data_IF_069881703450
#
_entry.id   IF_069881703450
#
_cell.length_a   1.000
_cell.length_b   1.000
_cell.length_c   1.000
_cell.angle_alpha   90.00
_cell.angle_beta   90.00
_cell.angle_gamma   90.00
#
_symmetry.space_group_name_H-M   'P 1'
#
loop_
_entity.id
_entity.type
_entity.pdbx_description
1 polymer ?
#
# COMPACT_ATOMS: atom_id res chain seq x y z
N UNK A 1 4.11 63.12 -22.48
CA UNK A 1 3.04 61.80 -22.65
C UNK A 1 3.75 60.85 -23.98
N UNK A 2 3.84 59.48 -23.67
CA UNK A 2 4.08 58.46 -24.67
C UNK A 2 3.46 56.87 -24.17
N UNK A 3 3.82 56.11 -24.43
CA UNK A 3 3.32 55.06 -24.63
C UNK A 3 4.71 53.91 -23.88
N UNK A 4 4.41 52.27 -23.21
CA UNK A 4 5.27 51.33 -22.98
C UNK A 4 4.47 50.40 -23.55
N UNK A 5 5.32 49.79 -24.78
CA UNK A 5 4.94 48.36 -25.33
C UNK A 5 5.26 46.69 -24.21
N UNK A 6 4.07 46.58 -24.65
CA UNK A 6 4.43 44.51 -23.07
C UNK A 6 4.15 44.02 -24.51
N UNK A 7 5.20 43.53 -24.70
CA UNK A 7 5.42 42.25 -26.01
C UNK A 7 5.19 41.02 -25.44
N UNK A 8 4.94 40.10 -26.02
CA UNK A 8 5.25 38.35 -25.66
C UNK A 8 5.50 38.03 -26.90
N UNK A 9 6.69 37.61 -27.09
CA UNK A 9 6.53 37.08 -28.45
C UNK A 9 6.11 35.64 -28.79
N UNK A 10 5.53 34.85 -29.77
CA UNK A 10 4.88 34.40 -30.58
C UNK A 10 3.22 34.67 -29.82
N UNK A 11 2.75 35.60 -29.09
CA UNK A 11 1.70 35.66 -29.03
C UNK A 11 1.44 37.03 -29.55
N UNK A 12 1.82 38.06 -29.18
CA UNK A 12 1.61 39.43 -29.83
C UNK A 12 2.15 40.57 -29.13
N UNK A 13 1.84 41.89 -28.66
CA UNK A 13 2.03 43.34 -28.35
C UNK A 13 0.92 43.98 -28.04
N UNK A 14 0.94 44.41 -26.72
CA UNK A 14 0.05 45.78 -27.04
C UNK A 14 1.21 46.77 -26.53
N UNK A 15 0.65 48.00 -26.85
CA UNK A 15 0.68 49.36 -26.50
C UNK A 15 0.17 50.00 -25.15
N UNK A 16 0.43 50.36 -24.23
CA UNK A 16 0.23 51.14 -23.09
C UNK A 16 0.07 52.61 -23.10
N UNK A 17 -0.58 53.54 -22.73
CA UNK A 17 -0.36 54.83 -22.11
C UNK A 17 0.72 55.02 -21.19
N UNK A 18 1.25 56.11 -21.23
CA UNK A 18 2.02 56.72 -20.11
C UNK A 18 2.15 58.29 -20.61
N UNK A 19 1.93 58.70 -19.16
CA UNK A 19 1.58 59.93 -19.19
C UNK A 19 2.75 60.61 -18.03
N UNK A 20 2.94 61.82 -17.49
CA UNK A 20 4.13 62.91 -16.46
C UNK A 20 2.59 63.60 -15.89
N UNK A 21 2.85 63.75 -14.68
CA UNK A 21 2.14 64.48 -14.36
C UNK A 21 3.08 65.86 -13.92
N UNK A 22 1.97 67.38 -14.77
CA UNK A 22 2.72 68.45 -14.72
C UNK A 22 2.89 69.30 -13.35
N UNK A 23 2.35 68.44 -12.46
CA UNK A 23 1.95 68.73 -10.93
C UNK A 23 3.12 68.46 -9.92
N UNK A 24 3.42 66.99 -9.70
CA UNK A 24 4.07 66.31 -8.55
C UNK A 24 5.54 65.64 -10.24
N UNK A 25 5.43 65.85 -11.57
CA UNK A 25 6.54 65.50 -11.40
C UNK A 25 6.71 63.56 -12.05
N UNK A 26 5.78 62.87 -11.17
CA UNK A 26 6.19 61.68 -11.09
C UNK A 26 5.02 61.08 -12.63
N UNK A 27 5.31 60.02 -13.18
CA UNK A 27 5.24 59.49 -14.27
C UNK A 27 4.62 58.16 -13.85
N UNK A 28 3.05 58.32 -14.56
CA UNK A 28 1.81 56.85 -14.72
C UNK A 28 2.18 56.31 -16.00
N UNK A 29 1.49 54.55 -15.77
CA UNK A 29 1.06 54.37 -16.96
C UNK A 29 -0.48 53.52 -16.69
N UNK A 30 -1.06 53.39 -18.08
CA UNK A 30 -2.36 52.92 -17.93
C UNK A 30 -2.32 51.57 -17.26
N UNK A 31 -3.25 50.82 -16.81
CA UNK A 31 -3.68 49.48 -16.36
C UNK A 31 -3.35 48.31 -17.76
N UNK A 32 -2.82 47.28 -17.45
CA UNK A 32 -2.68 46.52 -18.16
C UNK A 32 -2.97 44.78 -17.73
N UNK A 33 -3.14 44.84 -16.25
CA UNK A 33 -3.49 43.56 -15.74
C UNK A 33 -4.37 42.42 -16.48
N UNK A 34 -5.22 43.24 -17.94
CA UNK A 34 -6.15 42.76 -19.07
C UNK A 34 -5.31 41.88 -19.32
N UNK A 35 -4.19 42.06 -19.82
CA UNK A 35 -2.70 41.25 -20.56
C UNK A 35 -2.31 40.21 -19.69
N UNK A 36 -2.30 40.52 -18.75
CA UNK A 36 -1.58 39.10 -17.87
C UNK A 36 -2.75 38.18 -17.58
N UNK A 37 -3.63 38.89 -17.13
CA UNK A 37 -4.95 37.59 -17.00
C UNK A 37 -4.86 36.97 -18.59
N UNK A 38 -5.01 37.23 -19.57
CA UNK A 38 -5.03 36.41 -20.91
C UNK A 38 -4.12 35.71 -21.13
N UNK A 39 -2.73 36.38 -20.59
CA UNK A 39 -1.72 35.37 -20.38
C UNK A 39 -1.76 33.82 -19.66
N UNK A 40 -2.47 34.36 -18.15
CA UNK A 40 -2.31 33.68 -17.57
C UNK A 40 -3.76 32.30 -17.70
N UNK A 41 -4.75 33.09 -18.30
CA UNK A 41 -5.96 32.10 -18.28
C UNK A 41 -4.94 30.81 -19.72
N UNK A 42 -4.02 31.63 -20.79
CA UNK A 42 -3.70 30.65 -21.86
C UNK A 42 -2.75 29.17 -20.99
N UNK A 43 -2.10 29.92 -20.10
CA UNK A 43 -0.80 29.15 -19.86
C UNK A 43 -1.53 27.97 -18.99
N UNK A 44 -2.67 28.39 -17.89
CA UNK A 44 -3.38 27.30 -17.28
C UNK A 44 -4.20 26.02 -18.21
N UNK A 45 -4.94 26.70 -19.22
CA UNK A 45 -5.48 26.03 -19.80
C UNK A 45 -4.17 24.97 -20.53
N UNK A 46 -2.59 25.78 -20.87
CA UNK A 46 -1.42 24.53 -21.46
C UNK A 46 -1.64 23.61 -20.26
N UNK A 47 -1.42 24.16 -19.16
CA UNK A 47 -1.45 23.27 -17.97
C UNK A 47 -2.09 22.29 -17.74
N UNK A 48 -3.51 22.30 -17.85
CA UNK A 48 -4.67 21.09 -17.79
C UNK A 48 -4.44 20.36 -19.06
N UNK A 49 -4.08 20.99 -20.52
CA UNK A 49 -3.71 20.21 -21.53
C UNK A 49 -2.47 19.21 -21.38
N UNK A 50 -1.29 19.88 -20.82
CA UNK A 50 -0.81 19.06 -19.68
C UNK A 50 -0.63 17.86 -18.99
N UNK A 51 -1.45 17.92 -18.82
CA UNK A 51 -2.50 16.71 -17.53
C UNK A 51 -2.94 16.37 -18.62
N UNK A 52 -3.72 16.60 -19.40
CA UNK A 52 -4.32 15.47 -20.35
C UNK A 52 -3.54 14.98 -21.51
N UNK A 53 -2.63 15.10 -21.75
CA UNK A 53 -1.10 14.59 -22.88
C UNK A 53 -0.79 13.59 -21.75
N UNK A 54 -0.11 13.95 -20.08
CA UNK A 54 0.82 12.99 -19.47
C UNK A 54 -0.64 12.01 -18.74
N UNK A 55 -1.85 12.46 -19.13
CA UNK A 55 -2.76 11.34 -18.90
C UNK A 55 -2.99 10.28 -19.97
N UNK A 56 -3.21 10.69 -21.31
CA UNK A 56 -2.45 9.86 -22.52
C UNK A 56 -0.82 9.13 -22.52
N UNK A 57 -0.51 9.54 -21.41
CA UNK A 57 1.22 8.78 -21.51
C UNK A 57 2.22 9.92 -21.95
N UNK A 58 1.82 10.87 -23.18
CA UNK A 58 3.11 10.83 -23.85
C UNK A 58 4.08 11.63 -23.06
N UNK A 59 5.06 11.59 -23.52
CA UNK A 59 6.50 11.94 -22.74
C UNK A 59 6.30 13.25 -22.75
N UNK A 60 7.10 14.09 -21.59
CA UNK A 60 7.23 15.17 -21.16
C UNK A 60 8.39 15.66 -22.55
N UNK A 61 9.39 15.07 -23.24
CA UNK A 61 9.68 15.23 -24.89
C UNK A 61 8.49 15.47 -25.69
N UNK A 62 7.91 14.15 -25.69
CA UNK A 62 6.75 14.27 -26.90
C UNK A 62 5.20 15.29 -26.89
N UNK A 63 5.41 15.90 -25.51
CA UNK A 63 4.25 17.13 -25.16
C UNK A 63 5.67 18.22 -25.60
N UNK A 64 6.30 18.60 -25.42
CA UNK A 64 7.58 19.49 -25.91
C UNK A 64 7.39 19.77 -27.44
N UNK A 65 7.55 18.64 -28.30
CA UNK A 65 7.84 18.11 -29.87
C UNK A 65 5.86 18.49 -30.11
N UNK A 66 5.22 18.31 -29.28
CA UNK A 66 4.02 18.66 -30.04
C UNK A 66 3.17 20.12 -29.88
N UNK A 67 3.96 20.83 -29.06
CA UNK A 67 3.98 22.07 -28.40
C UNK A 67 4.42 23.02 -29.50
N UNK A 68 5.74 22.08 -29.66
CA UNK A 68 6.44 23.03 -30.74
C UNK A 68 6.09 23.55 -32.50
N UNK A 69 4.79 22.90 -32.36
CA UNK A 69 3.88 23.36 -33.24
C UNK A 69 2.17 23.99 -33.38
N UNK A 70 2.59 24.22 -31.63
CA UNK A 70 1.32 25.43 -31.56
C UNK A 70 1.74 26.84 -30.55
N UNK A 71 2.76 26.49 -29.81
CA UNK A 71 3.17 27.11 -28.94
C UNK A 71 4.37 27.02 -27.59
N UNK A 72 5.94 26.66 -28.79
CA UNK A 72 6.80 26.46 -28.40
C UNK A 72 7.17 26.13 -26.65
N UNK A 73 7.53 24.97 -25.78
CA UNK A 73 7.26 25.07 -24.74
C UNK A 73 8.40 23.79 -24.23
N UNK A 74 9.77 24.15 -24.22
CA UNK A 74 10.71 23.02 -23.22
C UNK A 74 10.19 22.05 -22.24
N UNK A 75 10.40 20.79 -22.31
CA UNK A 75 10.35 19.72 -21.67
C UNK A 75 10.34 19.85 -20.31
N UNK A 76 11.07 20.55 -20.13
CA UNK A 76 11.74 20.84 -18.36
C UNK A 76 10.73 22.03 -17.87
N UNK A 77 9.96 22.97 -18.76
CA UNK A 77 8.96 23.93 -18.34
C UNK A 77 7.83 23.12 -18.37
N UNK A 78 7.15 22.43 -19.41
CA UNK A 78 6.33 21.30 -18.93
C UNK A 78 6.44 20.80 -17.78
N UNK A 79 7.21 19.63 -17.20
CA UNK A 79 7.39 18.87 -16.20
C UNK A 79 7.32 19.67 -15.17
N UNK A 80 7.53 21.00 -14.86
CA UNK A 80 7.69 21.92 -13.87
C UNK A 80 6.40 22.08 -13.06
N UNK A 81 5.85 23.02 -14.43
CA UNK A 81 4.34 23.34 -14.21
C UNK A 81 3.64 22.08 -13.89
N UNK A 82 3.72 20.87 -14.76
CA UNK A 82 2.69 19.72 -14.22
C UNK A 82 2.92 19.17 -12.70
N UNK A 83 4.15 19.14 -12.06
CA UNK A 83 4.48 18.66 -10.65
C UNK A 83 3.86 19.46 -10.07
N UNK A 84 3.52 21.33 -10.18
CA UNK A 84 3.31 21.76 -9.30
C UNK A 84 1.57 21.76 -9.32
N UNK A 85 1.08 21.79 -10.23
CA UNK A 85 -0.29 21.31 -10.27
C UNK A 85 -0.56 19.96 -9.40
N UNK A 86 -0.02 19.12 -9.66
CA UNK A 86 -0.29 17.59 -9.29
C UNK A 86 0.11 17.40 -7.58
N UNK A 87 0.91 18.76 -6.96
CA UNK A 87 0.52 18.67 -5.98
C UNK A 87 -0.66 19.24 -4.85
N UNK A 88 -1.27 19.84 -5.67
CA UNK A 88 -2.36 20.87 -4.98
C UNK A 88 -4.06 20.01 -5.22
N UNK A 89 -4.16 18.65 -6.01
CA UNK A 89 -5.30 17.79 -6.08
C UNK A 89 -5.38 16.67 -5.27
N UNK A 90 -6.15 16.58 -4.61
CA UNK A 90 -6.49 15.45 -3.91
C UNK A 90 -7.67 14.42 -4.51
N UNK A 91 -6.93 12.91 -4.11
CA UNK A 91 -7.67 12.06 -5.22
C UNK A 91 -8.62 10.95 -4.21
N UNK A 92 -9.49 10.38 -4.79
CA UNK A 92 -9.67 9.09 -3.64
C UNK A 92 -9.38 8.10 -4.53
N UNK A 93 -9.88 6.61 -4.06
CA UNK A 93 -9.17 5.20 -4.35
C UNK A 93 -9.50 4.36 -5.50
N UNK A 94 -8.99 3.48 -6.21
CA UNK A 94 -9.20 2.86 -6.74
C UNK A 94 -8.43 1.53 -7.24
N UNK A 95 -8.48 0.46 -7.01
CA UNK A 95 -8.44 -0.97 -7.28
C UNK A 95 -6.96 -1.24 -7.80
N UNK A 96 -7.31 -1.58 -9.10
CA UNK A 96 -5.89 -2.68 -9.91
C UNK A 96 -4.27 -2.46 -9.33
N UNK A 97 -3.63 -2.96 -8.31
CA UNK A 97 -2.36 -3.29 -8.20
C UNK A 97 -2.29 -4.73 -8.66
N UNK A 98 -1.41 -5.36 -8.49
CA UNK A 98 -1.31 -7.17 -8.98
C UNK A 98 -0.65 -7.49 -7.82
N UNK A 99 -1.36 -8.40 -7.83
CA UNK A 99 -1.58 -9.21 -6.23
C UNK A 99 -1.30 -10.64 -6.07
N UNK A 100 -0.03 -10.70 -5.74
CA UNK A 100 0.65 -11.91 -5.81
C UNK A 100 1.03 -12.71 -4.53
N UNK A 101 0.73 -13.66 -4.11
CA UNK A 101 1.26 -14.46 -2.98
C UNK A 101 2.81 -15.03 -2.73
N UNK A 102 3.46 -14.60 -1.69
CA UNK A 102 4.77 -14.67 -1.61
C UNK A 102 4.97 -15.75 -0.51
N UNK A 103 5.63 -16.63 -0.58
CA UNK A 103 6.32 -17.93 0.18
C UNK A 103 6.71 -19.00 -0.71
N UNK A 104 6.82 -20.17 -0.41
CA UNK A 104 8.26 -20.80 -0.24
C UNK A 104 8.08 -21.86 -0.71
N UNK A 105 9.19 -22.78 -1.55
CA UNK A 105 10.14 -24.47 -1.41
C UNK A 105 11.30 -24.92 -0.87
N UNK A 106 11.48 -25.82 -0.16
CA UNK A 106 12.64 -26.58 0.37
C UNK A 106 12.60 -27.96 0.22
N UNK A 107 13.00 -28.23 -0.73
CA UNK A 107 13.03 -29.68 -1.62
C UNK A 107 14.15 -30.18 -1.13
N UNK A 108 14.80 -32.10 -0.93
CA UNK A 108 15.73 -32.50 -1.41
C UNK A 108 15.82 -33.67 -2.95
N UNK A 109 17.15 -32.91 -3.48
CA UNK A 109 17.15 -34.14 -4.66
C UNK A 109 18.47 -35.06 -3.90
N UNK A 110 18.12 -36.54 -3.71
CA UNK A 110 19.01 -37.40 -3.20
C UNK A 110 19.08 -36.50 -1.62
N UNK A 111 20.47 -36.09 -1.47
CA UNK A 111 21.79 -35.62 -0.44
C UNK A 111 21.56 -34.04 -0.63
N UNK A 112 21.47 -33.53 -1.90
CA UNK A 112 21.55 -32.01 -1.98
C UNK A 112 20.21 -31.40 -1.57
N UNK A 113 20.15 -30.58 -0.85
CA UNK A 113 19.17 -29.22 -0.70
C UNK A 113 19.05 -28.20 -1.56
N UNK A 114 17.58 -28.33 -2.03
CA UNK A 114 17.21 -27.27 -3.57
C UNK A 114 16.55 -26.31 -3.09
N UNK A 115 15.68 -25.30 -4.09
CA UNK A 115 15.26 -24.31 -3.38
C UNK A 115 14.18 -23.94 -4.49
N UNK A 116 12.98 -24.06 -4.30
CA UNK A 116 11.91 -23.67 -5.67
C UNK A 116 11.12 -22.49 -4.78
N UNK A 117 11.27 -21.75 -6.35
CA UNK A 117 10.39 -20.44 -6.23
C UNK A 117 9.20 -20.27 -7.20
N UNK A 118 8.12 -20.25 -6.08
CA UNK A 118 6.62 -20.18 -6.76
C UNK A 118 5.57 -19.07 -7.05
N UNK A 119 5.72 -18.23 -8.01
CA UNK A 119 4.53 -17.09 -8.17
C UNK A 119 3.42 -17.83 -8.62
N UNK A 120 2.46 -17.07 -7.36
CA UNK A 120 0.93 -16.94 -7.51
C UNK A 120 0.30 -16.00 -7.86
N UNK A 121 -0.83 -15.62 -8.73
CA UNK A 121 -1.83 -14.51 -8.38
C UNK A 121 -2.66 -14.91 -7.32
N UNK A 122 -2.86 -13.95 -6.60
CA UNK A 122 -4.07 -13.85 -5.07
C UNK A 122 -5.52 -14.08 -5.53
N UNK A 123 -6.02 -13.15 -6.52
CA UNK A 123 -7.37 -12.95 -7.09
C UNK A 123 -7.76 -14.36 -7.82
N UNK A 124 -6.82 -15.06 -8.83
CA UNK A 124 -7.11 -16.08 -9.72
C UNK A 124 -6.27 -17.07 -8.56
N UNK A 125 -5.54 -17.29 -8.51
CA UNK A 125 -4.88 -18.09 -7.71
C UNK A 125 -4.18 -19.19 -8.52
N UNK A 126 -3.90 -19.14 -10.09
CA UNK A 126 -3.29 -19.44 -10.79
C UNK A 126 -1.55 -18.91 -10.84
N UNK A 127 -1.10 -20.01 -10.94
CA UNK A 127 0.84 -19.94 -11.17
C UNK A 127 0.94 -18.94 -12.33
N UNK A 128 1.93 -17.97 -11.75
CA UNK A 128 2.74 -17.38 -12.61
C UNK A 128 3.90 -18.03 -13.16
N UNK A 129 4.89 -18.02 -11.91
CA UNK A 129 5.95 -19.01 -12.74
C UNK A 129 6.22 -19.91 -11.24
N UNK A 130 7.18 -20.61 -11.54
CA UNK A 130 7.42 -22.07 -10.77
C UNK A 130 8.94 -22.66 -11.28
N UNK A 131 9.90 -21.89 -10.49
CA UNK A 131 11.23 -22.56 -10.57
C UNK A 131 12.19 -23.13 -9.53
N UNK A 132 13.35 -24.14 -10.13
CA UNK A 132 13.58 -24.52 -8.84
C UNK A 132 15.34 -24.63 -8.79
N UNK A 133 15.73 -24.50 -7.77
CA UNK A 133 17.39 -23.74 -8.10
C UNK A 133 17.92 -24.56 -6.97
N UNK A 134 19.69 -24.36 -6.87
CA UNK A 134 20.61 -24.96 -6.08
C UNK A 134 21.18 -24.29 -4.56
N UNK A 135 20.56 -23.04 -5.07
CA UNK A 135 20.96 -21.95 -3.45
C UNK A 135 19.64 -20.82 -3.12
N UNK A 136 20.10 -20.31 -1.90
CA UNK A 136 19.61 -19.39 -2.14
C UNK A 136 19.46 -17.81 -1.38
N UNK A 137 20.44 -17.28 -2.10
CA UNK A 137 20.99 -16.11 -2.15
C UNK A 137 20.38 -15.20 -2.44
N UNK A 138 20.43 -13.64 -2.45
CA UNK A 138 19.17 -13.02 -2.48
C UNK A 138 19.66 -12.27 -3.84
N UNK A 139 20.43 -12.88 -4.71
CA UNK A 139 21.20 -12.93 -6.10
C UNK A 139 19.75 -13.74 -6.90
N UNK A 140 19.89 -14.81 -6.31
CA UNK A 140 19.19 -15.84 -7.11
C UNK A 140 17.50 -15.67 -6.96
N UNK A 141 16.93 -15.06 -5.99
CA UNK A 141 15.54 -14.04 -5.57
C UNK A 141 15.17 -13.20 -6.55
N UNK A 142 16.20 -12.53 -6.45
CA UNK A 142 16.47 -11.20 -7.53
C UNK A 142 15.66 -11.69 -9.03
N UNK A 143 16.76 -12.61 -9.29
CA UNK A 143 16.63 -12.91 -10.94
C UNK A 143 14.99 -13.77 -11.09
N UNK A 144 14.85 -14.52 -9.93
CA UNK A 144 13.16 -14.95 -10.32
C UNK A 144 12.44 -14.54 -10.51
N UNK A 145 12.44 -13.29 -10.05
CA UNK A 145 11.70 -12.13 -9.50
C UNK A 145 11.70 -11.06 -10.54
N UNK A 146 12.54 -10.91 -11.16
CA UNK A 146 13.03 -9.95 -12.56
C UNK A 146 12.28 -10.56 -13.82
N UNK A 147 12.88 -11.91 -13.95
CA UNK A 147 12.51 -13.13 -14.67
C UNK A 147 10.55 -12.56 -14.85
N UNK A 148 9.91 -13.23 -13.78
CA UNK A 148 8.61 -13.15 -13.65
C UNK A 148 7.43 -12.08 -13.04
N UNK A 149 8.19 -11.08 -13.01
CA UNK A 149 7.12 -9.87 -12.75
C UNK A 149 7.76 -8.98 -13.59
N UNK A 150 7.16 -7.64 -13.61
CA UNK A 150 7.99 -6.63 -14.50
C UNK A 150 7.46 -5.18 -13.37
N UNK A 151 9.06 -5.12 -12.99
CA UNK A 151 9.72 -4.28 -12.67
C UNK A 151 9.24 -2.75 -12.98
N UNK A 152 8.42 -2.71 -13.44
CA UNK A 152 7.29 -1.35 -14.03
C UNK A 152 6.30 -1.04 -13.23
N UNK A 153 5.69 -2.30 -12.90
CA UNK A 153 4.33 -2.32 -11.99
C UNK A 153 4.01 -2.28 -10.34
N UNK A 154 3.61 -1.56 -10.24
CA UNK A 154 2.61 -2.04 -8.85
C UNK A 154 2.23 -3.35 -8.29
N UNK A 155 2.91 -4.00 -7.47
CA UNK A 155 2.73 -5.45 -6.91
C UNK A 155 2.09 -4.85 -5.06
N UNK A 156 1.09 -6.08 -4.83
CA UNK A 156 0.74 -6.21 -3.38
C UNK A 156 1.20 -7.74 -3.34
N UNK A 157 2.04 -7.84 -2.05
CA UNK A 157 2.90 -8.67 -1.96
C UNK A 157 3.02 -9.87 -0.38
N UNK A 158 2.29 -10.56 0.02
CA UNK A 158 2.55 -11.38 1.33
C UNK A 158 4.10 -12.27 1.78
N UNK A 159 4.69 -12.02 2.62
CA UNK A 159 5.26 -13.61 3.47
C UNK A 159 5.44 -13.32 4.60
N UNK A 160 6.06 -14.74 5.42
CA UNK A 160 6.27 -14.62 6.58
C UNK A 160 7.35 -13.59 6.58
N UNK A 161 8.04 -13.95 8.06
CA UNK A 161 9.00 -13.07 9.13
C UNK A 161 10.46 -12.78 8.61
N UNK A 162 10.77 -13.88 7.34
CA UNK A 162 11.96 -13.60 6.90
C UNK A 162 12.79 -11.73 6.83
N UNK A 163 13.98 -12.17 7.77
CA UNK A 163 14.57 -10.83 8.23
C UNK A 163 15.77 -10.29 6.49
N UNK A 164 15.87 -10.87 5.96
CA UNK A 164 16.62 -10.92 4.66
C UNK A 164 15.68 -10.03 3.44
N UNK A 165 14.54 -10.72 3.63
CA UNK A 165 13.35 -10.01 2.52
C UNK A 165 13.45 -8.15 2.81
N UNK A 166 12.54 -7.57 4.14
CA UNK A 166 13.01 -6.12 4.09
C UNK A 166 13.79 -5.62 2.86
N UNK A 167 15.24 -6.13 2.83
CA UNK A 167 16.25 -5.38 1.81
C UNK A 167 15.95 -5.98 0.51
N UNK A 168 15.84 -7.03 -0.07
CA UNK A 168 16.05 -7.64 -1.24
C UNK A 168 14.05 -6.89 -1.76
N UNK A 169 13.24 -6.33 -0.56
CA UNK A 169 12.24 -5.72 -0.76
C UNK A 169 12.58 -4.61 -1.42
N UNK A 170 13.79 -3.90 -1.46
CA UNK A 170 14.61 -2.61 -1.42
C UNK A 170 15.16 -2.15 -2.47
N UNK A 171 15.21 -3.61 -3.62
CA UNK A 171 15.92 -3.10 -5.38
C UNK A 171 15.26 -3.47 -6.53
N UNK A 172 14.48 -4.59 -6.49
CA UNK A 172 13.78 -4.68 -8.08
C UNK A 172 12.73 -3.81 -8.84
N UNK A 173 11.86 -3.32 -7.88
CA UNK A 173 10.62 -2.59 -8.68
C UNK A 173 10.57 -1.33 -8.46
N UNK A 174 9.74 -1.07 -6.83
CA UNK A 174 9.56 0.18 -6.27
C UNK A 174 8.68 0.55 -4.89
N UNK A 175 8.79 1.57 -4.89
CA UNK A 175 7.39 2.80 -4.71
C UNK A 175 6.40 1.78 -5.02
N UNK A 176 6.20 1.14 -6.15
CA UNK A 176 5.09 0.33 -6.74
C UNK A 176 4.72 -0.83 -5.59
N UNK A 177 5.92 -0.96 -4.69
CA UNK A 177 5.56 -1.97 -3.24
C UNK A 177 4.51 -1.55 -2.43
N UNK A 178 3.53 -2.55 -2.27
CA UNK A 178 2.74 -3.01 -0.66
C UNK A 178 2.70 -4.06 -0.15
N UNK A 179 4.19 -4.27 0.77
CA UNK A 179 4.28 -5.61 1.27
C UNK A 179 3.64 -5.39 2.77
N UNK A 180 2.85 -6.76 2.69
CA UNK A 180 2.12 -7.18 3.75
C UNK A 180 2.92 -8.64 3.95
N UNK A 181 3.33 -8.61 5.60
CA UNK A 181 3.63 -9.49 6.43
C UNK A 181 2.15 -11.05 7.05
N UNK A 182 2.19 -12.06 6.84
CA UNK A 182 1.32 -12.99 6.98
C UNK A 182 0.94 -13.02 8.33
N UNK A 183 -0.23 -12.73 8.56
CA UNK A 183 -1.17 -13.13 10.01
C UNK A 183 -1.23 -14.63 10.46
N UNK A 184 -0.91 -15.85 9.51
CA UNK A 184 -1.04 -16.48 10.00
C UNK A 184 0.47 -16.94 10.55
N UNK A 185 2.06 -16.57 9.88
CA UNK A 185 3.13 -16.34 9.91
C UNK A 185 3.04 -16.48 11.56
N UNK A 186 1.93 -14.65 12.05
CA UNK A 186 1.94 -14.13 13.07
C UNK A 186 1.39 -15.31 14.07
N UNK A 187 0.77 -16.01 13.61
CA UNK A 187 -0.33 -16.79 14.65
C UNK A 187 1.31 -17.88 15.01
N UNK A 188 1.51 -18.47 14.46
CA UNK A 188 2.26 -19.45 14.23
C UNK A 188 3.26 -19.15 15.81
N UNK A 189 3.96 -17.80 15.09
CA UNK A 189 4.92 -17.29 16.13
C UNK A 189 4.60 -17.32 17.40
N UNK A 190 3.07 -16.25 17.64
CA UNK A 190 2.61 -16.02 18.53
C UNK A 190 1.86 -17.75 19.54
N UNK A 191 1.79 -18.38 18.62
CA UNK A 191 1.52 -20.37 19.51
C UNK A 191 2.75 -20.69 20.35
N UNK A 192 4.58 -20.35 19.60
CA UNK A 192 5.46 -20.95 20.13
C UNK A 192 5.89 -20.21 20.68
N UNK A 193 5.31 -18.67 21.46
CA UNK A 193 5.45 -18.25 22.74
C UNK A 193 5.10 -18.68 23.96
N UNK A 194 4.01 -19.49 23.97
CA UNK A 194 3.61 -20.34 24.79
C UNK A 194 4.28 -22.00 25.17
N UNK A 195 4.21 -22.26 26.80
CA UNK A 195 4.36 -23.87 26.32
C UNK A 195 3.25 -24.56 26.15
N UNK A 196 3.86 -26.29 25.98
CA UNK A 196 2.93 -26.89 25.03
C UNK A 196 2.25 -27.19 25.90
N UNK A 197 1.95 -27.31 27.49
CA UNK A 197 0.96 -27.27 28.89
C UNK A 197 0.57 -25.94 29.08
N UNK A 198 -0.16 -25.41 28.56
CA UNK A 198 -0.31 -23.80 29.31
C UNK A 198 -1.24 -23.75 30.70
N UNK A 199 -1.37 -22.83 31.58
CA UNK A 199 -2.37 -22.70 32.59
C UNK A 199 -3.53 -21.50 31.83
N UNK A 200 -4.36 -21.59 32.45
CA UNK A 200 -5.58 -20.93 31.79
C UNK A 200 -5.71 -19.56 31.28
N UNK A 201 -5.07 -19.01 32.45
CA UNK A 201 -4.12 -17.56 32.28
C UNK A 201 -3.49 -17.26 31.04
N UNK A 202 -2.49 -18.20 30.65
CA UNK A 202 -1.88 -18.68 29.75
C UNK A 202 -2.27 -18.65 28.42
N UNK A 203 -3.05 -19.97 28.46
CA UNK A 203 -4.39 -19.98 27.52
C UNK A 203 -5.02 -18.51 26.95
N UNK A 204 -5.83 -17.59 27.85
CA UNK A 204 -6.35 -16.41 27.64
C UNK A 204 -5.49 -15.42 27.39
N UNK A 205 -4.33 -15.16 27.80
CA UNK A 205 -3.38 -14.45 27.30
C UNK A 205 -3.25 -14.54 25.88
N UNK A 206 -2.81 -15.99 25.28
CA UNK A 206 -2.51 -16.48 23.89
C UNK A 206 -3.68 -16.39 23.03
N UNK A 207 -5.04 -16.47 23.68
CA UNK A 207 -6.10 -16.08 22.30
C UNK A 207 -6.41 -14.35 22.75
N UNK A 208 -6.09 -13.87 23.50
CA UNK A 208 -5.89 -11.93 23.35
C UNK A 208 -4.86 -11.77 22.10
N UNK A 209 -3.81 -12.18 22.59
CA UNK A 209 -3.06 -11.68 21.09
C UNK A 209 -3.11 -12.25 19.79
N UNK A 210 -3.72 -13.70 20.26
CA UNK A 210 -4.45 -14.49 18.67
C UNK A 210 -5.79 -13.04 18.19
N UNK A 211 -6.35 -12.52 19.50
CA UNK A 211 -7.24 -11.83 19.06
C UNK A 211 -7.28 -10.59 18.27
N UNK A 212 -5.99 -10.25 18.47
CA UNK A 212 -5.30 -9.08 17.36
C UNK A 212 -6.14 -8.60 16.08
N UNK A 213 -5.63 -9.61 15.29
CA UNK A 213 -6.61 -9.63 14.02
C UNK A 213 -7.20 -10.45 13.41
N UNK A 214 -7.80 -11.78 14.10
CA UNK A 214 -8.95 -11.93 14.05
C UNK A 214 -9.75 -12.75 15.14
N UNK A 215 -11.11 -12.50 15.33
CA UNK A 215 -12.23 -12.59 16.00
C UNK A 215 -12.27 -14.18 17.06
N UNK A 216 -11.74 -13.85 17.94
CA UNK A 216 -11.99 -15.01 18.78
C UNK A 216 -12.93 -14.41 19.93
N UNK A 217 -13.21 -13.85 19.99
CA UNK A 217 -14.06 -13.09 21.15
C UNK A 217 -15.05 -14.63 21.81
N UNK A 218 -15.50 -15.19 21.18
CA UNK A 218 -16.27 -16.86 21.77
C UNK A 218 -14.99 -17.52 22.44
N UNK A 219 -13.98 -17.71 22.40
CA UNK A 219 -12.91 -18.71 22.14
C UNK A 219 -12.15 -17.79 24.18
N UNK A 220 -11.97 -16.43 24.41
CA UNK A 220 -12.33 -15.78 24.96
C UNK A 220 -12.66 -15.97 25.86
N UNK A 221 -14.29 -15.45 25.70
CA UNK A 221 -15.11 -15.55 27.13
C UNK A 221 -15.25 -16.76 27.74
N UNK A 222 -14.99 -17.38 27.34
CA UNK A 222 -14.98 -19.17 28.03
C UNK A 222 -13.83 -19.05 28.45
N UNK A 223 -12.45 -19.04 28.44
CA UNK A 223 -11.19 -18.99 29.27
C UNK A 223 -11.74 -17.76 30.38
N UNK A 224 -12.30 -16.47 30.10
CA UNK A 224 -12.43 -15.16 31.37
C UNK A 224 -13.30 -16.37 32.44
N UNK A 225 -14.49 -16.81 31.74
CA UNK A 225 -15.29 -17.71 32.29
C UNK A 225 -14.75 -18.61 33.41
N UNK A 226 -14.12 -19.72 32.95
CA UNK A 226 -12.95 -20.76 33.27
C UNK A 226 -11.90 -20.27 33.92
N UNK A 227 -11.60 -18.72 34.14
CA UNK A 227 -10.24 -17.73 34.88
C UNK A 227 -11.25 -17.65 36.51
N UNK A 228 -12.58 -17.14 35.85
CA UNK A 228 -13.68 -16.86 37.04
C UNK A 228 -13.59 -18.63 38.08
N UNK A 229 -14.01 -19.27 37.53
CA UNK A 229 -14.12 -20.71 38.04
C UNK A 229 -12.97 -21.34 39.19
N UNK A 230 -11.88 -21.00 37.99
CA UNK A 230 -10.27 -21.08 38.79
C UNK A 230 -10.46 -20.74 40.16
N UNK A 231 -10.78 -19.84 40.82
CA UNK A 231 -10.66 -18.87 41.51
C UNK A 231 -11.29 -19.70 42.97
N UNK A 232 -12.34 -20.87 42.81
CA UNK A 232 -12.71 -21.01 43.62
C UNK A 232 -12.47 -22.48 44.17
N UNK A 233 -11.68 -23.16 43.58
CA UNK A 233 -10.68 -24.38 43.39
C UNK A 233 -9.00 -24.19 44.08
N UNK A 234 -8.54 -23.37 43.29
CA UNK A 234 -6.76 -22.88 43.11
C UNK A 234 -6.32 -23.25 45.11
N UNK A 235 -7.38 -23.08 46.02
CA UNK A 235 -7.12 -23.62 47.60
C UNK A 235 -6.79 -24.64 47.75
N UNK A 236 -7.13 -25.82 46.85
CA UNK A 236 -6.71 -27.22 47.00
C UNK A 236 -6.27 -27.60 45.83
N UNK A 237 -4.93 -28.02 46.13
CA UNK A 237 -4.00 -28.64 44.82
C UNK A 237 -4.56 -29.67 43.90
N UNK A 238 -4.55 -31.03 44.48
CA UNK A 238 -5.64 -32.33 44.06
C UNK A 238 -6.88 -31.51 43.15
N UNK A 239 -7.97 -30.73 44.07
CA UNK A 239 -8.90 -30.36 43.08
C UNK A 239 -8.69 -29.55 41.59
N UNK A 240 -7.71 -28.69 41.97
CA UNK A 240 -7.36 -27.65 40.83
C UNK A 240 -6.74 -28.40 40.38
N UNK A 241 -5.75 -29.62 40.10
CA UNK A 241 -5.34 -30.10 39.30
C UNK A 241 -6.08 -31.46 38.54
N UNK A 242 -7.29 -32.12 39.13
CA UNK A 242 -8.46 -32.29 38.51
C UNK A 242 -9.29 -31.50 37.42
N UNK A 243 -9.50 -30.22 37.89
CA UNK A 243 -10.28 -29.29 37.55
C UNK A 243 -9.91 -28.27 36.83
N UNK A 244 -8.32 -28.34 36.68
CA UNK A 244 -7.28 -27.74 35.17
C UNK A 244 -7.22 -29.05 34.26
N UNK A 245 -7.27 -30.01 34.48
CA UNK A 245 -6.94 -31.28 33.64
C UNK A 245 -9.17 -31.43 32.64
N UNK A 246 -9.90 -31.02 33.31
CA UNK A 246 -11.65 -30.84 32.95
C UNK A 246 -11.59 -29.75 32.10
N UNK A 247 -11.68 -28.60 32.56
CA UNK A 247 -11.51 -27.32 32.48
C UNK A 247 -10.84 -27.22 30.60
N UNK A 248 -9.48 -27.57 30.63
CA UNK A 248 -8.61 -27.98 29.25
C UNK A 248 -9.80 -28.71 28.23
N UNK A 249 -9.94 -29.71 28.98
CA UNK A 249 -10.93 -30.64 27.72
C UNK A 249 -11.99 -30.06 27.63
N UNK A 250 -12.85 -29.26 28.20
CA UNK A 250 -14.00 -28.55 27.76
C UNK A 250 -13.53 -27.50 27.04
N UNK A 251 -12.69 -26.86 27.28
CA UNK A 251 -12.46 -25.65 26.10
C UNK A 251 -11.64 -26.40 24.94
N UNK A 252 -10.74 -27.41 25.00
CA UNK A 252 -10.90 -27.68 23.22
C UNK A 252 -11.72 -28.62 22.95
N UNK A 253 -12.68 -29.24 23.16
CA UNK A 253 -14.11 -29.31 22.67
C UNK A 253 -14.74 -28.10 22.38
N UNK A 254 -15.11 -26.95 22.80
CA UNK A 254 -15.71 -26.05 22.82
C UNK A 254 -15.25 -25.15 21.48
N UNK A 255 -13.64 -24.99 21.42
CA UNK A 255 -12.99 -24.57 20.21
C UNK A 255 -12.95 -25.80 18.95
N UNK A 256 -13.00 -27.12 19.24
CA UNK A 256 -13.51 -28.50 18.36
C UNK A 256 -15.06 -27.92 17.38
N UNK A 257 -16.12 -27.93 18.44
CA UNK A 257 -17.20 -27.23 17.79
C UNK A 257 -17.30 -26.02 17.08
N UNK A 258 -16.63 -24.71 17.73
CA UNK A 258 -16.36 -23.35 16.81
C UNK A 258 -15.68 -24.28 15.32
N UNK A 259 -14.97 -24.55 15.65
CA UNK A 259 -13.88 -25.36 14.38
C UNK A 259 -14.69 -25.85 13.12
N UNK A 260 -16.01 -26.52 13.92
CA UNK A 260 -16.42 -27.86 12.94
C UNK A 260 -17.97 -26.92 12.84
N UNK A 261 -18.03 -26.07 12.97
CA UNK A 261 -19.39 -25.12 12.66
C UNK A 261 -18.77 -23.64 11.50
N UNK A 262 -17.67 -23.50 11.55
CA UNK A 262 -17.07 -22.79 10.51
C UNK A 262 -16.97 -23.37 9.11
N UNK A 263 -16.17 -24.55 9.60
CA UNK A 263 -15.97 -25.65 8.79
C UNK A 263 -17.41 -26.26 7.77
N UNK A 264 -18.68 -26.47 8.55
CA UNK A 264 -19.92 -27.07 8.06
C UNK A 264 -20.84 -25.61 7.09
N UNK A 265 -20.19 -24.50 7.55
CA UNK A 265 -20.74 -23.27 7.24
C UNK A 265 -20.18 -22.76 5.93
N UNK A 266 -18.49 -23.46 5.40
CA UNK A 266 -17.42 -23.33 4.41
C UNK A 266 -16.98 -21.91 4.90
N UNK A 267 -16.90 -21.42 5.90
CA UNK A 267 -16.82 -19.86 6.63
C UNK A 267 -14.87 -20.39 6.82
N UNK A 268 -14.41 -19.14 6.91
CA UNK A 268 -13.28 -18.79 7.38
C UNK A 268 -12.90 -18.45 8.93
N UNK A 269 -11.83 -18.33 9.02
CA UNK A 269 -12.12 -17.27 10.45
C UNK A 269 -12.31 -15.57 10.42
N UNK A 270 -13.21 -15.09 11.21
CA UNK A 270 -13.53 -13.62 10.59
C UNK A 270 -12.15 -13.11 11.33
N UNK A 271 -11.61 -11.85 10.39
CA UNK A 271 -10.46 -10.58 10.28
C UNK A 271 -11.51 -9.85 11.59
N UNK A 272 -11.02 -9.01 12.40
CA UNK A 272 -11.42 -7.83 12.85
C UNK A 272 -11.34 -6.60 11.91
N UNK A 273 -11.87 -5.63 12.21
CA UNK A 273 -11.57 -4.11 11.46
C UNK A 273 -10.19 -3.50 11.99
N UNK A 274 -10.23 -2.62 11.01
CA UNK A 274 -8.41 -1.99 11.69
C UNK A 274 -8.22 -1.36 12.93
N UNK A 275 -10.16 -0.78 13.21
CA UNK A 275 -9.72 -0.28 14.33
C UNK A 275 -9.98 -1.14 15.93
N UNK A 276 -10.89 -2.70 15.74
CA UNK A 276 -11.24 -3.59 16.21
C UNK A 276 -9.47 -4.05 16.94
N UNK A 277 -8.52 -4.15 15.91
CA UNK A 277 -7.39 -4.58 15.93
C UNK A 277 -6.52 -3.60 16.31
N UNK A 278 -6.81 -2.73 16.00
CA UNK A 278 -5.96 -1.67 17.00
C UNK A 278 -6.42 -1.12 18.37
N UNK A 279 -7.76 -1.91 18.55
CA UNK A 279 -8.09 -1.31 20.17
C UNK A 279 -7.70 -2.78 21.11
N UNK A 280 -7.61 -3.95 20.14
CA UNK A 280 -7.38 -5.26 20.75
C UNK A 280 -5.71 -5.22 21.01
N UNK A 281 -4.98 -4.38 20.33
CA UNK A 281 -3.63 -4.66 20.98
C UNK A 281 -3.14 -3.31 21.79
N UNK A 282 -3.72 -2.35 21.46
CA UNK A 282 -3.38 -1.43 22.58
C UNK A 282 -3.94 -1.96 24.04
N UNK A 283 -4.91 -2.35 24.24
CA UNK A 283 -4.74 -2.79 25.42
C UNK A 283 -3.78 -4.10 26.13
N UNK A 284 -3.23 -4.83 24.96
CA UNK A 284 -2.14 -5.37 25.38
C UNK A 284 -1.22 -4.21 25.66
N UNK A 285 -0.71 -3.20 25.15
CA UNK A 285 -0.07 -2.54 24.91
C UNK A 285 -0.04 -1.61 26.10
N UNK A 286 -1.22 -1.27 26.85
CA UNK A 286 -1.38 -1.17 28.36
C UNK A 286 -0.73 -1.71 29.54
N UNK A 287 -0.94 -3.05 29.28
CA UNK A 287 -0.60 -4.30 30.02
C UNK A 287 0.91 -4.73 30.13
N UNK A 288 1.38 -4.59 29.06
CA UNK A 288 3.33 -4.74 28.31
C UNK A 288 3.82 -5.33 29.48
N UNK A 289 4.10 -4.40 30.60
CA UNK A 289 5.14 -4.38 31.65
C UNK A 289 4.98 -6.11 32.46
N UNK A 290 3.38 -6.05 32.48
CA UNK A 290 3.37 -7.52 33.63
C UNK A 290 3.21 -8.64 33.09
N UNK A 291 3.36 -8.76 31.56
CA UNK A 291 3.76 -10.05 30.73
C UNK A 291 5.34 -10.12 30.70
N UNK A 292 5.82 -11.47 30.70
CA UNK A 292 6.76 -12.13 30.08
C UNK A 292 7.68 -11.56 29.11
N UNK A 293 9.02 -11.77 29.21
CA UNK A 293 10.09 -10.81 28.18
C UNK A 293 9.75 -11.17 26.88
N UNK A 294 9.25 -12.99 26.30
CA UNK A 294 8.83 -13.27 25.31
C UNK A 294 7.45 -12.19 24.47
N UNK A 295 6.32 -12.42 25.53
CA UNK A 295 4.97 -11.87 25.10
C UNK A 295 5.48 -10.03 24.51
N UNK A 296 6.04 -9.59 26.26
CA UNK A 296 6.58 -8.05 25.60
C UNK A 296 7.38 -8.00 24.19
N UNK A 297 8.59 -8.77 23.52
CA UNK A 297 8.98 -8.73 22.83
C UNK A 297 8.37 -9.33 21.24
N UNK A 298 7.24 -10.02 21.30
CA UNK A 298 6.37 -10.13 20.42
C UNK A 298 5.59 -8.72 20.55
N UNK A 299 4.88 -8.15 21.41
CA UNK A 299 3.93 -7.06 21.12
C UNK A 299 4.67 -6.09 20.76
N UNK A 300 6.40 -5.12 21.19
CA UNK A 300 6.99 -4.64 20.00
C UNK A 300 7.28 -5.50 18.71
N UNK A 301 7.61 -6.14 18.35
CA UNK A 301 7.88 -6.47 17.10
C UNK A 301 6.82 -6.47 16.14
N UNK A 302 4.90 -6.63 16.94
CA UNK A 302 3.80 -6.09 16.27
C UNK A 302 3.69 -4.84 15.92
N UNK A 303 4.31 -3.58 17.04
CA UNK A 303 3.98 -2.56 17.04
C UNK A 303 4.83 -1.99 15.91
N UNK A 304 6.36 -2.75 16.11
CA UNK A 304 7.20 -2.14 14.80
C UNK A 304 6.87 -2.35 13.45
N UNK A 305 6.21 -3.58 13.55
CA UNK A 305 5.62 -3.52 11.69
C UNK A 305 4.62 -3.85 11.65
N UNK A 306 3.26 -2.37 12.53
CA UNK A 306 2.30 -2.56 12.36
C UNK A 306 1.28 -2.15 10.89
N UNK A 307 2.27 -1.12 10.14
CA UNK A 307 2.00 -0.80 8.84
C UNK A 307 1.82 -2.28 7.65
N UNK A 308 2.99 -2.75 7.76
CA UNK A 308 3.22 -4.34 7.34
C UNK A 308 2.06 -5.21 7.66
N UNK A 309 1.46 -4.99 8.83
CA UNK A 309 0.36 -5.88 9.38
C UNK A 309 -0.98 -5.70 8.81
N UNK A 310 -1.03 -4.86 8.27
CA UNK A 310 -2.49 -4.24 8.35
C UNK A 310 -2.81 -3.43 6.71
N UNK A 311 -2.25 -3.53 5.97
CA UNK A 311 -2.06 -3.43 4.42
C UNK A 311 -2.98 -3.62 3.71
N UNK A 312 -3.60 -4.56 4.38
CA UNK A 312 -4.51 -5.34 3.17
C UNK A 312 -5.94 -4.90 4.00
N UNK A 313 -6.17 -4.17 4.47
CA UNK A 313 -7.20 -3.02 5.21
C UNK A 313 -7.58 -1.90 4.25
N UNK A 314 -6.53 -1.67 3.42
CA UNK A 314 -6.32 -0.79 2.47
C UNK A 314 -6.48 -0.75 0.96
N UNK A 315 -6.83 -2.26 0.56
CA UNK A 315 -6.76 -2.36 -0.83
C UNK A 315 -7.65 -3.68 -0.96
N UNK A 316 -8.94 -3.12 -1.48
CA UNK A 316 -9.90 -3.92 -1.88
C UNK A 316 -9.57 -5.99 -1.86
N UNK A 317 -9.21 -6.68 -1.80
CA UNK A 317 -9.44 -7.98 -2.52
C UNK A 317 -7.60 -8.84 -1.74
N UNK A 318 -6.90 -8.03 -1.43
CA UNK A 318 -5.52 -7.79 -0.99
C UNK A 318 -5.76 -8.85 0.45
N UNK A 319 -5.07 -10.28 0.03
CA UNK A 319 -4.97 -11.38 1.47
C UNK A 319 -3.70 -10.68 2.70
N UNK A 320 -4.64 -11.64 3.78
CA UNK A 320 -3.73 -10.78 4.77
C UNK A 320 -2.64 -12.00 5.21
N UNK A 321 -3.03 -13.09 4.25
CA UNK A 321 -2.13 -14.15 4.39
C UNK A 321 -1.31 -14.68 3.24
N UNK A 322 -0.46 -15.75 3.40
CA UNK A 322 0.17 -16.22 2.07
C UNK A 322 -0.38 -17.59 2.17
N UNK A 323 -1.65 -17.75 2.95
CA UNK A 323 -2.33 -19.32 2.76
C UNK A 323 -2.94 -20.10 1.27
N UNK A 324 -3.14 -18.88 0.49
CA UNK A 324 -3.66 -19.68 -0.73
C UNK A 324 -2.15 -20.59 -1.43
N UNK A 325 -1.39 -19.88 -1.17
CA UNK A 325 0.04 -20.23 -1.62
C UNK A 325 1.03 -21.70 -0.52
N UNK A 326 0.48 -21.18 0.58
CA UNK A 326 0.62 -22.22 1.67
C UNK A 326 -0.29 -23.67 0.95
N UNK A 327 -1.21 -23.36 0.77
CA UNK A 327 -2.47 -24.34 0.10
C UNK A 327 -1.36 -25.08 -1.46
N UNK A 328 -0.97 -23.87 -2.26
CA UNK A 328 -0.81 -24.42 -3.52
C UNK A 328 0.76 -25.45 -3.00
N UNK A 329 1.15 -24.63 -2.10
CA UNK A 329 2.42 -25.11 -1.87
C UNK A 329 2.37 -27.14 -1.46
N UNK A 330 1.13 -27.18 -0.45
CA UNK A 330 0.97 -28.22 0.15
C UNK A 330 0.05 -29.28 -0.79
N UNK A 331 -0.01 -28.70 -2.16
CA UNK A 331 -0.67 -29.29 -3.11
C UNK A 331 0.26 -29.42 -4.12
N UNK A 332 1.06 -29.06 -4.11
CA UNK A 332 2.63 -28.98 -5.23
C UNK A 332 3.85 -29.46 -4.69
N UNK A 333 4.48 -28.05 -3.57
CA UNK A 333 6.37 -28.91 -3.22
C UNK A 333 5.95 -27.40 -2.08
N UNK A 334 6.82 -27.70 -0.48
CA UNK A 334 6.28 -26.75 0.39
C UNK A 334 7.94 -26.07 1.35
N UNK A 335 8.08 -24.85 1.31
CA UNK A 335 8.55 -23.92 2.09
C UNK A 335 10.14 -23.10 2.11
N UNK A 336 10.58 -22.66 1.11
CA UNK A 336 11.62 -21.26 0.76
C UNK A 336 11.44 -20.17 -0.03
N UNK A 337 11.75 -19.19 -0.42
CA UNK A 337 12.46 -18.08 -1.28
C UNK A 337 11.33 -17.52 -2.02
N UNK A 338 11.58 -16.03 -2.00
CA UNK A 338 10.56 -14.99 -2.14
C UNK A 338 10.16 -13.74 -1.60
N UNK A 339 10.83 -12.43 -1.99
CA UNK A 339 11.07 -11.06 -2.06
C UNK A 339 12.08 -10.15 -2.74
N UNK A 340 12.13 -8.87 -3.05
CA UNK A 340 10.93 -7.69 -3.51
C UNK A 340 11.91 -6.33 -4.57
N UNK A 341 11.01 -4.92 -3.93
CA UNK A 341 11.18 -3.83 -4.60
C UNK A 341 11.38 -2.35 -4.57
N UNK A 342 12.48 -1.44 -5.46
CA UNK A 342 12.76 0.13 -5.51
C UNK A 342 12.42 0.46 -6.85
N UNK A 343 12.42 2.11 -6.98
CA UNK A 343 12.75 3.38 -6.23
C UNK A 343 11.77 4.79 -6.53
N UNK A 344 11.74 5.69 -5.79
CA UNK A 344 10.58 6.22 -4.85
C UNK A 344 9.97 7.17 -4.78
N UNK A 345 10.50 8.52 -5.44
CA UNK A 345 9.84 9.67 -5.96
C UNK A 345 8.80 9.44 -6.96
N UNK A 346 8.99 8.87 -8.30
CA UNK A 346 8.64 9.06 -9.73
C UNK A 346 6.63 8.64 -9.84
N UNK A 347 6.50 7.51 -9.01
CA UNK A 347 5.88 6.47 -9.31
C UNK A 347 4.67 7.04 -8.05
N UNK A 348 4.53 8.12 -7.34
CA UNK A 348 3.74 8.59 -6.38
C UNK A 348 2.85 9.40 -7.27
N UNK A 349 3.54 10.40 -7.82
CA UNK A 349 2.74 11.20 -8.69
C UNK A 349 2.16 10.23 -10.07
N UNK A 350 2.78 9.16 -10.56
CA UNK A 350 2.20 8.30 -11.33
C UNK A 350 1.16 7.75 -11.10
N UNK A 351 1.00 6.96 -9.73
CA UNK A 351 -0.14 6.59 -8.94
C UNK A 351 -0.86 7.22 -8.72
N UNK A 352 -1.28 8.46 -8.45
CA UNK A 352 -2.06 10.29 -8.13
C UNK A 352 -2.57 10.43 -9.42
N UNK A 353 -1.70 10.37 -10.57
CA UNK A 353 -2.60 10.40 -12.07
C UNK A 353 -3.25 9.16 -12.66
N UNK A 354 -3.10 8.00 -12.03
CA UNK A 354 -3.88 6.59 -12.21
C UNK A 354 -4.87 6.28 -11.51
N UNK A 355 -5.25 7.03 -10.22
CA UNK A 355 -5.96 7.40 -9.37
C UNK A 355 -6.76 7.52 -10.15
N UNK A 356 -6.56 9.34 -10.52
CA UNK A 356 -7.70 9.92 -11.45
C UNK A 356 -8.31 10.00 -12.64
N UNK A 357 -7.39 8.69 -13.32
CA UNK A 357 -8.09 8.35 -14.35
C UNK A 357 -9.06 6.91 -13.65
N UNK A 358 -8.48 6.24 -13.23
CA UNK A 358 -10.03 4.84 -12.83
C UNK A 358 -10.67 5.66 -12.11
N UNK A 359 -10.63 7.07 -11.57
CA UNK A 359 -12.04 7.59 -11.13
C UNK A 359 -13.08 9.08 -11.65
N UNK A 360 -12.42 9.33 -13.09
CA UNK A 360 -12.54 10.08 -14.41
C UNK A 360 -12.84 11.44 -13.79
N UNK A 361 -12.06 11.85 -12.88
CA UNK A 361 -11.96 13.19 -12.22
C UNK A 361 -11.48 14.48 -13.05
N UNK A 362 -10.46 14.42 -13.99
CA UNK A 362 -10.42 15.81 -15.10
C UNK A 362 -11.53 15.97 -16.22
N UNK A 363 -11.80 16.89 -15.91
CA UNK A 363 -12.77 17.73 -16.53
C UNK A 363 -12.56 17.95 -17.78
N UNK A 364 -13.07 17.84 -18.63
CA UNK A 364 -13.27 18.23 -20.13
C UNK A 364 -12.68 19.94 -20.31
N UNK A 365 -12.04 20.49 -21.15
CA UNK A 365 -11.86 22.37 -21.61
C UNK A 365 -12.72 22.91 -22.09
N UNK A 366 -13.01 23.66 -21.40
CA UNK A 366 -14.32 24.67 -21.88
C UNK A 366 -14.38 25.45 -23.42
N UNK A 367 -12.67 25.90 -23.29
CA UNK A 367 -12.42 26.50 -24.59
C UNK A 367 -11.42 25.83 -25.66
N UNK A 368 -11.32 25.21 -27.21
CA UNK A 368 -10.07 25.05 -27.09
C UNK A 368 -8.78 26.42 -27.68
N UNK A 369 -7.71 25.67 -27.57
CA UNK A 369 -6.61 26.65 -28.28
C UNK A 369 -6.83 27.81 -29.20
N UNK A 370 -7.44 27.48 -30.36
CA UNK A 370 -7.93 29.02 -31.53
C UNK A 370 -8.98 29.82 -31.00
N UNK A 371 -9.29 29.43 -30.22
CA UNK A 371 -10.51 30.40 -29.35
C UNK A 371 -9.51 31.05 -28.89
N UNK A 372 -8.74 30.22 -27.33
CA UNK A 372 -8.06 31.51 -26.85
C UNK A 372 -7.17 32.35 -27.62
N UNK A 373 -6.41 31.24 -28.65
CA UNK A 373 -5.46 32.33 -29.55
C UNK A 373 -5.84 33.83 -29.85
N UNK A 374 -7.53 33.78 -30.41
CA UNK A 374 -7.97 34.51 -30.88
C UNK A 374 -8.05 36.18 -30.36
N UNK A 375 -8.33 35.34 -28.79
CA UNK A 375 -8.41 36.31 -27.63
C UNK A 375 -7.15 37.48 -27.75
N UNK A 376 -5.78 37.15 -28.56
CA UNK A 376 -5.09 37.42 -28.50
C UNK A 376 -4.70 38.64 -29.63
N UNK A 377 -5.63 38.53 -30.71
CA UNK A 377 -6.01 39.08 -31.95
C UNK A 377 -7.13 39.62 -32.47
N UNK A 378 -6.61 41.07 -32.12
CA UNK A 378 -8.29 42.43 -31.80
C UNK A 378 -8.79 42.29 -32.89
N UNK A 379 -8.33 42.15 -34.47
CA UNK A 379 -9.45 41.95 -35.60
C UNK A 379 -9.77 40.68 -35.94
N UNK A 380 -11.69 40.97 -35.92
CA UNK A 380 -11.55 40.38 -36.90
C UNK A 380 -11.62 39.78 -38.25
N UNK A 381 -11.38 38.94 -39.36
CA UNK A 381 -11.61 38.85 -40.57
C UNK A 381 -13.04 38.91 -40.58
#
# INVERSE_FOLDING_TARGET
>A
NGYNPHTKQGLGEIIIGRYKCSNCGSTHEEDHSFWEDLKALLYDSFNDFFKLLRYHNVSYEGISDIMDFIYPRSRSTILRAFYKEMEQETVPFSENIHMVHYDEQHPKEGRCQKYRLTLLDAKTQTTIADDLFDDKSPETIKEFLRKNLDASEPVFIVTDFDKRYPDILKEIFGDKLVHQYCLMHLNKLIVSDFPKNTTIEQELLKYRLLNIFYNRENEIKFLEELQSEELNVINNEEKHQEWSKKAKKEFNQFRRKLKLERRRKKENLPLNSLEKAKHNFDKLMENIRTYDQTIQKRLWMINKHWLNLTLFHYLPGAPATNNPIESYYSKSLKTDNKKQFRTDKGIGNQIKLTQMRRLNLLKKPQKSFLELFRLFNPFKL
#
